data_IF_163285327213
#
_entry.id   IF_163285327213
#
_cell.length_a   1.000
_cell.length_b   1.000
_cell.length_c   1.000
_cell.angle_alpha   90.00
_cell.angle_beta   90.00
_cell.angle_gamma   90.00
#
_symmetry.space_group_name_H-M   'P 1'
#
loop_
_entity.id
_entity.type
_entity.pdbx_description
1 polymer ?
#
# COMPACT_ATOMS: atom_id res chain seq x y z
N UNK A 1 -9.96 9.03 -8.26
CA UNK A 1 -10.47 7.54 -8.49
C UNK A 1 -9.49 7.37 -7.14
N UNK A 2 -10.54 7.17 -6.13
CA UNK A 2 -9.78 6.72 -4.64
C UNK A 2 -9.79 5.61 -4.40
N UNK A 3 -7.92 5.11 -4.15
CA UNK A 3 -7.51 4.30 -4.40
C UNK A 3 -7.46 3.95 -2.72
N UNK A 4 -8.23 2.87 -2.01
CA UNK A 4 -7.72 2.52 -0.71
C UNK A 4 -6.43 2.52 0.09
N UNK A 5 -5.62 2.08 -0.71
CA UNK A 5 -3.88 2.01 -0.83
C UNK A 5 -3.97 3.09 -0.32
N UNK A 6 -3.83 4.53 -1.26
CA UNK A 6 -3.42 5.39 -1.27
C UNK A 6 -4.00 6.02 0.03
N UNK A 7 -5.37 6.27 0.42
CA UNK A 7 -5.72 6.15 1.81
C UNK A 7 -4.60 5.96 2.96
N UNK A 8 -4.89 3.98 3.17
CA UNK A 8 -4.42 3.49 4.44
C UNK A 8 -3.22 4.08 4.43
N UNK A 9 -2.23 4.47 3.09
CA UNK A 9 -0.59 5.03 3.21
C UNK A 9 -0.97 6.45 3.69
N UNK A 10 -1.68 7.14 3.51
CA UNK A 10 -1.81 8.43 4.09
C UNK A 10 -2.05 8.45 5.61
N UNK A 11 -3.19 7.83 5.59
CA UNK A 11 -3.33 7.59 7.43
C UNK A 11 -1.83 7.39 8.10
N UNK A 12 -1.36 6.65 7.45
CA UNK A 12 0.02 5.59 7.94
C UNK A 12 0.86 6.62 8.39
N UNK A 13 0.94 8.20 7.36
CA UNK A 13 1.66 9.25 7.35
C UNK A 13 3.09 8.16 6.27
N UNK A 14 2.75 7.77 5.53
CA UNK A 14 4.12 6.84 4.77
C UNK A 14 4.16 7.77 3.47
N UNK A 15 5.49 7.47 3.14
CA UNK A 15 5.78 8.30 1.51
C UNK A 15 5.38 6.56 0.68
N UNK A 16 5.48 6.91 -0.52
CA UNK A 16 5.35 6.09 -1.35
C UNK A 16 6.93 5.14 -1.36
N UNK A 17 7.56 5.82 -1.43
CA UNK A 17 9.36 4.68 -0.97
C UNK A 17 9.60 3.91 0.31
N UNK A 18 8.92 5.05 1.23
CA UNK A 18 8.52 4.16 2.51
C UNK A 18 7.65 2.54 2.54
N UNK A 19 6.11 2.59 1.85
CA UNK A 19 5.34 1.67 1.57
C UNK A 19 6.10 0.54 0.61
N UNK A 20 6.56 0.80 -0.23
CA UNK A 20 7.20 0.35 -1.34
C UNK A 20 8.56 -0.33 -1.07
N UNK A 21 9.16 -0.05 -0.01
CA UNK A 21 10.68 -0.80 0.52
C UNK A 21 10.20 -1.39 1.72
N UNK A 22 8.81 -1.78 2.69
CA UNK A 22 8.32 -2.42 3.23
C UNK A 22 7.74 -3.62 2.61
N UNK A 23 7.01 -3.41 1.39
CA UNK A 23 6.49 -4.68 0.76
C UNK A 23 7.50 -5.24 -0.13
N UNK A 24 8.47 -4.68 -0.41
CA UNK A 24 9.43 -4.93 -1.09
C UNK A 24 9.33 -4.83 -2.85
N UNK A 25 8.33 -4.17 -2.56
CA UNK A 25 7.81 -3.80 -4.16
C UNK A 25 8.78 -2.45 -4.81
N UNK A 26 8.56 -2.00 -6.12
CA UNK A 26 9.11 -0.65 -6.47
C UNK A 26 8.13 0.33 -6.27
N UNK A 27 9.00 1.35 -5.87
CA UNK A 27 7.94 2.63 -6.30
C UNK A 27 7.18 3.05 -7.14
N UNK A 28 7.95 2.97 -8.03
CA UNK A 28 6.61 2.63 -9.72
C UNK A 28 5.74 2.13 -9.77
N UNK A 29 6.09 0.64 -9.26
CA UNK A 29 4.69 -0.25 -9.54
C UNK A 29 3.73 0.06 -8.38
N UNK A 30 3.79 0.59 -6.69
CA UNK A 30 3.05 0.58 -5.87
C UNK A 30 2.10 2.03 -6.65
N UNK A 31 3.30 3.17 -7.26
CA UNK A 31 2.45 3.80 -8.11
C UNK A 31 1.00 4.15 -9.05
N UNK A 32 1.35 2.48 -9.96
CA UNK A 32 0.85 2.21 -11.30
C UNK A 32 -0.49 1.40 -10.23
N UNK A 33 -0.49 0.75 -9.14
CA UNK A 33 -1.51 0.59 -8.40
C UNK A 33 -2.27 1.52 -7.92
N UNK A 34 -1.97 2.41 -7.26
CA UNK A 34 -2.44 3.61 -6.95
C UNK A 34 -3.48 4.27 -7.89
N UNK A 35 -2.97 4.56 -9.32
CA UNK A 35 -3.40 5.04 -10.40
C UNK A 35 -3.89 4.43 -10.99
N UNK A 36 -4.54 3.01 -10.71
CA UNK A 36 -5.47 2.46 -11.43
C UNK A 36 -4.91 1.66 -12.55
N UNK A 37 -3.38 1.61 -13.15
CA UNK A 37 -2.91 1.85 -14.36
C UNK A 37 -2.51 -0.29 -14.36
N UNK A 38 -2.19 -0.60 -13.38
CA UNK A 38 -2.15 -1.89 -12.94
C UNK A 38 -2.69 -2.44 -11.74
N UNK A 39 -3.82 -3.82 -12.17
CA UNK A 39 -4.45 -4.76 -10.82
C UNK A 39 -3.40 -4.95 -9.74
N UNK A 40 -3.12 -4.86 -8.93
CA UNK A 40 -2.69 -5.41 -7.51
C UNK A 40 -3.43 -6.83 -7.75
N UNK A 41 -2.06 -7.75 -7.58
CA UNK A 41 -2.27 -9.47 -7.34
C UNK A 41 -3.06 -9.66 -6.11
N UNK A 42 -3.66 -10.20 -5.59
CA UNK A 42 -4.84 -10.82 -4.59
C UNK A 42 -3.79 -11.27 -3.57
N UNK A 43 -2.58 -11.73 -3.13
CA UNK A 43 -1.72 -11.62 -2.23
C UNK A 43 -1.02 -10.36 -2.45
N UNK A 44 -0.83 -9.38 -2.93
CA UNK A 44 0.19 -8.33 -2.83
C UNK A 44 -1.33 -7.09 -1.81
N UNK A 45 -2.45 -7.35 -2.31
CA UNK A 45 -3.16 -6.46 -1.19
C UNK A 45 -3.45 -7.01 -0.06
N UNK A 46 -3.66 -8.25 0.22
CA UNK A 46 -3.29 -8.86 1.46
C UNK A 46 -2.00 -8.60 1.92
N UNK A 47 -0.91 -8.57 1.62
CA UNK A 47 0.15 -8.16 2.54
C UNK A 47 0.12 -6.71 2.70
N UNK A 48 0.03 -6.05 1.76
CA UNK A 48 -0.61 -4.76 1.84
C UNK A 48 -1.38 -4.02 3.22
N UNK A 49 -2.83 -5.08 3.06
CA UNK A 49 -3.89 -4.90 4.28
C UNK A 49 -3.53 -5.28 5.51
N UNK A 50 -2.42 -6.72 6.00
CA UNK A 50 -1.91 -7.10 6.50
C UNK A 50 -0.72 -6.00 7.65
N UNK A 51 -0.38 -5.33 6.25
CA UNK A 51 0.58 -4.36 6.99
C UNK A 51 0.12 -2.90 7.39
N UNK A 52 -0.70 -2.38 6.55
CA UNK A 52 -1.54 -1.23 7.19
C UNK A 52 -2.67 -1.43 8.12
N UNK A 53 -3.17 -2.16 8.15
CA UNK A 53 -4.37 -2.75 8.88
C UNK A 53 -4.24 -3.33 10.65
N UNK A 54 -2.97 -3.99 10.05
CA UNK A 54 -2.49 -4.70 11.69
C UNK A 54 -1.91 -4.31 12.77
N UNK A 55 -1.25 -2.90 11.86
CA UNK A 55 -0.15 -2.13 12.88
C UNK A 55 -1.27 -0.93 13.82
N UNK A 56 -2.64 -0.86 13.59
CA UNK A 56 -3.69 -0.20 14.58
C UNK A 56 -4.29 -1.11 15.13
N UNK A 57 -3.91 -2.69 16.12
CA UNK A 57 -4.43 -3.18 16.66
C UNK A 57 -3.33 -3.73 17.66
N UNK A 58 -2.56 -3.03 17.76
CA UNK A 58 -1.18 -3.25 19.09
C UNK A 58 -1.11 -1.47 20.16
N UNK A 59 -2.03 -1.06 19.99
CA UNK A 59 -2.25 -0.04 21.26
C UNK A 59 -3.53 -0.30 22.06
#
# INVERSE_FOLDING_TARGET
MENRIAELRKENNMTLKQLAKELNIRDNTLSQYETGKRNPQMGLLQEIANFLVCQWSIF
#
